data_IF_174951612781
#
_entry.id   IF_174951612781
#
_cell.length_a   1.000
_cell.length_b   1.000
_cell.length_c   1.000
_cell.angle_alpha   90.00
_cell.angle_beta   90.00
_cell.angle_gamma   90.00
#
_symmetry.space_group_name_H-M   'P 1'
#
loop_
_entity.id
_entity.type
_entity.pdbx_description
1 polymer ?
#
# COMPACT_ATOMS: atom_id res chain seq x y z
N UNK A 1 28.37 -16.10 4.52
CA UNK A 1 27.60 -17.21 3.93
C UNK A 1 26.51 -16.47 3.27
N UNK A 2 26.50 -16.37 2.35
CA UNK A 2 25.14 -15.14 1.43
C UNK A 2 24.12 -16.22 1.10
N UNK A 3 23.39 -17.35 1.40
CA UNK A 3 22.46 -18.31 0.23
C UNK A 3 21.80 -17.18 -0.54
N UNK A 4 22.26 -17.15 -1.47
CA UNK A 4 21.90 -16.64 -2.99
C UNK A 4 20.55 -16.90 -3.55
N UNK A 5 19.53 -16.12 -3.29
CA UNK A 5 18.16 -16.23 -3.90
C UNK A 5 17.79 -17.28 -5.19
N UNK A 6 19.00 -17.81 -5.75
CA UNK A 6 18.92 -18.52 -6.61
C UNK A 6 19.01 -20.28 -5.76
N UNK A 7 19.02 -20.29 -4.88
CA UNK A 7 19.10 -21.78 -4.23
C UNK A 7 17.25 -22.21 -3.20
N UNK A 8 16.47 -20.88 -3.29
CA UNK A 8 15.04 -20.53 -3.31
C UNK A 8 14.12 -21.67 -3.73
N UNK A 9 13.11 -22.75 -3.04
CA UNK A 9 11.96 -22.82 -3.89
C UNK A 9 11.50 -21.62 -4.01
N UNK A 10 10.43 -22.10 -5.47
CA UNK A 10 9.77 -20.92 -5.84
C UNK A 10 8.68 -20.36 -5.09
N UNK A 11 8.31 -20.97 -3.82
CA UNK A 11 7.46 -20.59 -2.72
C UNK A 11 8.12 -19.71 -1.90
N UNK A 12 9.35 -20.25 -1.50
CA UNK A 12 10.14 -19.09 -0.40
C UNK A 12 10.70 -18.13 -1.24
N UNK A 13 11.01 -18.05 -2.25
CA UNK A 13 11.42 -17.07 -3.27
C UNK A 13 9.95 -15.93 -3.69
N UNK A 14 9.15 -16.31 -3.30
CA UNK A 14 7.86 -15.42 -3.60
C UNK A 14 7.62 -14.80 -2.38
N UNK A 15 7.50 -15.36 -1.23
CA UNK A 15 7.26 -15.36 -0.06
C UNK A 15 8.13 -14.01 0.21
N UNK A 16 9.60 -14.34 0.15
CA UNK A 16 10.46 -13.22 0.30
C UNK A 16 10.37 -12.13 -0.42
N UNK A 17 10.22 -11.79 -1.77
CA UNK A 17 9.81 -11.15 -2.48
C UNK A 17 8.44 -10.46 -2.07
N UNK A 18 7.21 -10.86 -1.82
CA UNK A 18 6.55 -10.34 -1.26
C UNK A 18 6.56 -9.74 0.24
N UNK A 19 7.39 -10.08 1.22
CA UNK A 19 7.91 -9.75 2.07
C UNK A 19 8.72 -8.04 1.98
N UNK A 20 9.80 -7.97 1.00
CA UNK A 20 10.11 -6.92 0.38
C UNK A 20 9.70 -6.10 0.39
N UNK A 21 8.67 -6.20 -0.71
CA UNK A 21 7.60 -5.19 -1.30
C UNK A 21 7.02 -4.54 -0.33
N UNK A 22 6.25 -4.78 0.80
CA UNK A 22 6.01 -4.67 1.80
C UNK A 22 6.53 -3.53 2.97
N UNK A 23 7.74 -4.16 2.91
CA UNK A 23 9.06 -3.24 3.42
C UNK A 23 9.76 -1.99 2.63
N UNK A 24 9.52 -2.20 1.31
CA UNK A 24 9.89 -0.84 0.82
C UNK A 24 8.47 -0.05 0.71
N UNK A 25 7.24 -0.36 0.00
CA UNK A 25 6.37 0.38 0.40
C UNK A 25 6.01 1.04 1.74
N UNK A 26 6.40 0.23 2.96
CA UNK A 26 6.45 0.97 4.57
C UNK A 26 7.38 2.16 4.36
N UNK A 27 8.71 1.88 3.82
CA UNK A 27 9.68 2.91 3.94
C UNK A 27 9.50 4.28 3.25
N UNK A 28 9.03 4.11 1.81
CA UNK A 28 8.43 5.25 0.81
C UNK A 28 7.77 6.29 1.50
N UNK A 29 6.43 5.14 1.77
CA UNK A 29 5.07 6.07 3.11
C UNK A 29 6.04 6.73 3.70
N UNK A 30 7.14 6.38 4.59
CA UNK A 30 7.73 6.98 5.44
C UNK A 30 8.41 8.40 5.25
N UNK A 31 8.88 8.14 4.40
CA UNK A 31 10.47 9.07 3.83
C UNK A 31 9.24 9.90 2.82
N UNK A 32 8.30 10.07 2.32
CA UNK A 32 7.57 10.92 0.88
C UNK A 32 6.91 12.03 1.98
N UNK A 33 7.78 12.31 2.97
CA UNK A 33 7.21 13.48 4.12
C UNK A 33 7.65 15.13 3.24
N UNK A 34 6.59 15.56 2.86
CA UNK A 34 7.15 16.91 2.40
C UNK A 34 6.27 18.19 3.27
N UNK A 35 4.94 17.78 3.71
CA UNK A 35 4.48 18.37 4.72
C UNK A 35 3.17 18.05 5.11
N UNK A 36 2.65 18.49 6.25
CA UNK A 36 1.82 17.96 6.78
C UNK A 36 1.59 16.75 8.17
N UNK A 37 0.20 16.58 8.55
CA UNK A 37 0.50 15.71 9.46
C UNK A 37 1.41 13.87 9.11
N UNK A 38 2.07 13.19 9.83
CA UNK A 38 2.16 12.01 9.74
C UNK A 38 1.68 10.86 9.66
N UNK A 39 1.87 9.99 8.25
CA UNK A 39 1.33 8.88 7.81
C UNK A 39 1.81 7.98 8.82
N UNK A 40 0.57 7.09 9.28
CA UNK A 40 0.82 5.60 10.44
C UNK A 40 0.75 4.84 9.33
N UNK A 41 1.51 3.83 9.69
CA UNK A 41 0.91 2.56 8.81
C UNK A 41 0.59 1.04 9.73
N UNK A 42 -0.62 0.81 8.99
CA UNK A 42 -1.04 -0.91 9.35
C UNK A 42 -0.76 -1.87 8.76
N UNK A 43 -0.23 -3.07 9.42
CA UNK A 43 0.28 -4.24 8.94
C UNK A 43 -0.42 -5.25 9.05
N UNK A 44 -1.19 -5.85 7.80
CA UNK A 44 -2.00 -7.29 7.98
C UNK A 44 -1.44 -8.30 7.40
N UNK A 45 -0.18 -8.24 7.60
CA UNK A 45 0.38 -9.71 7.58
C UNK A 45 -0.10 -11.14 8.43
N UNK A 46 -0.42 -12.04 7.64
CA UNK A 46 -0.92 -13.09 8.89
C UNK A 46 0.13 -13.48 9.92
N UNK A 47 -0.60 -14.67 10.37
CA UNK A 47 0.02 -15.16 11.54
C UNK A 47 1.55 -16.02 10.68
N UNK A 48 2.46 -15.88 10.83
CA UNK A 48 4.13 -15.87 10.73
C UNK A 48 4.17 -15.18 9.24
N UNK A 49 3.62 -14.02 9.17
CA UNK A 49 3.85 -13.08 7.99
C UNK A 49 3.60 -13.70 6.64
N UNK A 50 2.60 -14.56 6.68
CA UNK A 50 1.97 -15.16 5.90
C UNK A 50 0.99 -14.14 5.09
N UNK A 51 0.47 -14.30 3.78
CA UNK A 51 -0.52 -13.28 3.43
C UNK A 51 -2.12 -13.74 4.33
N UNK A 52 -2.22 -12.70 5.44
CA UNK A 52 -3.98 -13.14 5.70
C UNK A 52 -4.53 -12.80 4.23
N UNK A 53 -5.76 -13.30 5.20
CA UNK A 53 -7.12 -13.20 4.23
C UNK A 53 -7.77 -11.50 3.84
N UNK A 54 -7.29 -11.07 2.91
CA UNK A 54 -7.92 -9.65 2.64
C UNK A 54 -7.10 -9.45 1.34
N UNK A 55 -7.64 -8.14 0.54
CA UNK A 55 -7.09 -7.72 -0.88
C UNK A 55 -6.48 -6.02 -0.37
N UNK A 56 -6.08 -6.03 1.17
CA UNK A 56 -5.37 -5.20 1.05
C UNK A 56 -4.06 -5.66 1.85
N UNK A 57 -3.07 -5.13 2.01
CA UNK A 57 -2.04 -5.56 2.79
C UNK A 57 -1.45 -4.05 4.08
N UNK A 58 -1.92 -3.16 3.61
CA UNK A 58 -1.58 -2.32 4.68
C UNK A 58 -2.55 -0.67 4.36
N UNK A 59 -2.81 -0.14 5.62
CA UNK A 59 -3.50 0.81 5.55
C UNK A 59 -2.30 1.91 5.47
N UNK A 60 -1.93 3.22 5.09
CA UNK A 60 -2.23 4.34 5.34
C UNK A 60 -2.87 5.15 5.94
N UNK A 61 -2.74 6.03 6.95
CA UNK A 61 -3.32 6.57 7.97
C UNK A 61 -2.76 7.86 8.37
N UNK A 62 -3.37 8.88 8.07
CA UNK A 62 -2.79 9.94 8.96
C UNK A 62 -4.18 11.23 9.42
N UNK A 63 -3.64 12.13 10.43
CA UNK A 63 -5.19 13.08 10.56
C UNK A 63 -4.85 14.20 9.46
N UNK A 64 -6.40 14.50 8.99
CA UNK A 64 -6.77 15.69 8.17
C UNK A 64 -6.58 16.58 9.35
N UNK A 65 -5.79 17.52 8.22
CA UNK A 65 -5.34 19.24 9.33
C UNK A 65 -6.05 20.13 8.09
N UNK A 66 -6.85 19.47 7.14
CA UNK A 66 -7.61 20.94 5.66
C UNK A 66 -8.71 21.90 6.61
N UNK A 67 -9.35 20.69 7.17
CA UNK A 67 -11.13 21.26 7.81
C UNK A 67 -10.87 21.81 9.14
N UNK A 68 -11.24 22.62 9.46
CA UNK A 68 -12.05 23.27 10.42
C UNK A 68 -13.36 23.68 10.66
N UNK A 69 -14.47 23.10 10.94
CA UNK A 69 -15.75 23.59 10.72
C UNK A 69 -16.53 23.54 12.01
N UNK A 70 -17.54 24.03 12.52
CA UNK A 70 -18.35 24.26 13.54
C UNK A 70 -18.73 22.71 14.68
N UNK A 71 -18.69 21.46 13.78
CA UNK A 71 -19.06 20.21 14.66
C UNK A 71 -17.41 19.76 14.61
N UNK A 72 -17.08 19.48 13.76
CA UNK A 72 -15.63 19.00 14.08
C UNK A 72 -14.11 20.05 14.01
N UNK A 73 -13.06 19.74 15.11
CA UNK A 73 -11.91 20.58 14.75
C UNK A 73 -11.09 19.81 14.22
N UNK A 74 -10.12 20.91 13.75
CA UNK A 74 -8.79 20.08 12.63
C UNK A 74 -8.13 18.90 13.15
N UNK A 75 -7.76 18.48 12.45
CA UNK A 75 -7.32 17.06 12.86
C UNK A 75 -8.40 15.62 13.87
N UNK A 76 -9.62 16.49 13.74
CA UNK A 76 -10.53 15.14 13.75
C UNK A 76 -10.91 14.28 13.16
N UNK A 77 -10.38 14.35 12.00
CA UNK A 77 -10.61 13.59 10.68
C UNK A 77 -9.71 12.76 10.44
N UNK A 78 -9.73 11.76 9.22
CA UNK A 78 -8.46 11.30 8.69
C UNK A 78 -8.78 10.57 7.26
N UNK A 79 -7.37 11.42 6.71
CA UNK A 79 -7.36 10.34 5.58
C UNK A 79 -6.51 9.06 5.69
N UNK A 80 -7.62 8.25 5.06
CA UNK A 80 -6.76 6.54 4.93
C UNK A 80 -6.54 6.28 3.56
N UNK A 81 -5.12 5.08 3.32
CA UNK A 81 -5.11 4.95 1.75
C UNK A 81 -5.06 3.93 1.80
N UNK A 82 -6.07 2.73 1.52
CA UNK A 82 -5.83 1.18 1.02
C UNK A 82 -4.58 1.28 0.48
N UNK A 83 -3.40 0.23 0.38
CA UNK A 83 -2.29 -0.38 -0.12
C UNK A 83 -2.57 -1.90 -0.27
N UNK A 84 -2.47 -2.86 -1.59
CA UNK A 84 -2.19 -3.64 -2.04
C UNK A 84 -0.62 -3.67 -2.58
N UNK A 85 -0.07 -4.47 -2.43
CA UNK A 85 1.75 -4.90 -2.55
C UNK A 85 1.78 -6.26 -3.32
N UNK A 86 2.80 -6.05 -4.21
CA UNK A 86 2.87 -6.88 -5.53
C UNK A 86 4.53 -6.98 -5.50
N UNK A 87 5.30 -8.09 -5.04
CA UNK A 87 6.11 -8.43 -5.18
C UNK A 87 6.82 -9.31 -6.23
N UNK A 88 7.65 -8.97 -6.93
CA UNK A 88 8.90 -9.77 -8.13
C UNK A 88 7.65 -10.02 -9.31
N UNK A 89 7.19 -10.92 -9.85
CA UNK A 89 6.99 -11.39 -10.71
C UNK A 89 5.28 -11.67 -10.50
N UNK A 90 4.72 -11.21 -9.21
CA UNK A 90 3.28 -11.51 -9.39
C UNK A 90 2.13 -10.88 -9.89
N UNK A 91 1.60 -11.12 -10.13
CA UNK A 91 0.27 -10.84 -10.98
C UNK A 91 -0.33 -9.46 -10.77
N UNK A 92 -0.39 -8.47 -11.62
CA UNK A 92 -1.74 -7.31 -10.81
C UNK A 92 -2.84 -7.84 -10.09
N UNK A 93 -3.52 -7.18 -10.09
CA UNK A 93 -4.91 -7.75 -8.97
C UNK A 93 -5.89 -8.07 -10.43
N UNK A 94 -6.66 -8.56 -10.42
CA UNK A 94 -7.60 -9.25 -11.31
C UNK A 94 -8.71 -8.12 -11.74
N UNK A 95 -9.49 -8.39 -12.30
CA UNK A 95 -10.96 -7.04 -12.39
C UNK A 95 -11.91 -7.59 -11.03
N UNK A 96 -11.43 -8.70 -10.71
CA UNK A 96 -12.74 -9.10 -9.18
C UNK A 96 -11.98 -8.31 -8.06
N UNK A 97 -10.89 -8.27 -8.19
CA UNK A 97 -9.94 -7.87 -6.82
C UNK A 97 -10.45 -6.16 -7.35
N UNK A 98 -9.94 -5.85 -8.22
CA UNK A 98 -10.27 -4.35 -8.25
C UNK A 98 -11.75 -3.93 -8.07
N UNK A 99 -12.93 -4.39 -8.41
CA UNK A 99 -13.88 -4.23 -8.05
C UNK A 99 -14.47 -4.92 -6.18
N UNK A 100 -13.53 -5.18 -5.47
CA UNK A 100 -13.31 -5.20 -4.23
C UNK A 100 -12.66 -4.32 -3.60
N UNK A 101 -11.49 -3.86 -4.32
CA UNK A 101 -10.79 -2.89 -3.79
C UNK A 101 -11.73 -1.89 -3.36
N UNK A 102 -12.58 -1.64 -4.70
CA UNK A 102 -13.06 -0.01 -4.93
C UNK A 102 -14.49 -0.23 -3.94
N UNK A 103 -14.75 -1.76 -3.97
CA UNK A 103 -16.27 -1.66 -2.59
C UNK A 103 -15.46 -1.03 -1.26
N UNK A 104 -14.62 -1.86 -0.94
CA UNK A 104 -13.76 -1.73 0.44
C UNK A 104 -13.14 -0.40 0.61
N UNK A 105 -13.05 0.23 -0.55
CA UNK A 105 -12.25 2.08 -0.30
C UNK A 105 -13.84 2.84 -0.30
N UNK A 106 -14.50 2.42 -0.51
CA UNK A 106 -15.98 3.08 -0.55
C UNK A 106 -16.40 3.35 1.05
N UNK A 107 -16.68 1.69 1.50
CA UNK A 107 -17.18 1.65 3.00
C UNK A 107 -16.29 2.04 3.89
N UNK A 108 -15.05 2.22 3.63
CA UNK A 108 -14.25 3.09 5.04
C UNK A 108 -13.52 4.56 4.48
N UNK A 109 -14.54 4.97 3.42
CA UNK A 109 -13.84 6.05 2.85
C UNK A 109 -12.70 6.85 2.68
N UNK A 110 -12.04 5.72 2.01
CA UNK A 110 -10.47 5.63 1.83
C UNK A 110 -10.63 6.74 0.51
N UNK A 111 -9.47 7.57 0.80
CA UNK A 111 -8.94 8.81 0.18
C UNK A 111 -8.59 8.34 -1.17
N UNK A 112 -8.16 6.76 -0.95
CA UNK A 112 -6.86 6.10 -2.53
C UNK A 112 -7.00 4.92 -2.49
N UNK A 113 -6.74 4.13 -3.62
CA UNK A 113 -6.66 2.79 -3.62
C UNK A 113 -5.26 2.90 -4.09
N UNK A 114 -3.99 2.30 -3.55
CA UNK A 114 -2.75 1.96 -4.20
C UNK A 114 -2.26 0.45 -4.53
N UNK A 115 -1.98 0.50 -5.86
CA UNK A 115 -1.44 -0.91 -5.67
C UNK A 115 0.68 -0.44 -5.50
N UNK A 116 1.25 -1.45 -4.85
CA UNK A 116 2.85 -0.72 -4.45
C UNK A 116 3.19 -2.25 -5.38
N UNK A 117 3.93 -1.91 -6.60
CA UNK A 117 4.97 -3.40 -6.86
C UNK A 117 6.39 -2.92 -7.17
N UNK A 118 7.42 -4.16 -6.69
CA UNK A 118 8.13 -3.87 -5.93
C UNK A 118 9.15 -5.31 -6.72
N UNK A 119 10.12 -4.79 -7.49
CA UNK A 119 11.07 -5.88 -8.32
C UNK A 119 12.62 -5.90 -7.50
N UNK A 120 12.98 -6.71 -7.57
CA UNK A 120 14.53 -6.73 -6.81
C UNK A 120 15.33 -5.77 -8.10
N UNK A 121 16.14 -5.39 -7.28
CA UNK A 121 17.00 -4.06 -7.91
C UNK A 121 15.92 -2.86 -9.08
N UNK A 122 15.23 -3.12 -8.67
CA UNK A 122 13.89 -1.75 -9.24
C UNK A 122 13.94 -1.39 -8.25
N UNK A 123 13.19 0.38 -8.90
CA UNK A 123 12.44 1.64 -8.11
C UNK A 123 10.92 0.76 -7.53
N UNK A 124 10.50 1.24 -6.54
CA UNK A 124 8.79 0.85 -5.98
C UNK A 124 8.13 2.05 -7.37
N UNK A 125 7.04 0.53 -7.78
CA UNK A 125 6.36 2.05 -8.44
C UNK A 125 4.39 2.25 -7.81
N UNK A 126 4.06 3.07 -7.96
CA UNK A 126 2.68 3.21 -7.44
C UNK A 126 1.99 3.45 -8.29
N UNK A 127 0.86 2.96 -8.42
CA UNK A 127 -0.41 2.95 -9.19
C UNK A 127 -1.71 3.14 -8.50
N UNK A 128 -2.37 4.33 -8.75
CA UNK A 128 -3.56 4.77 -8.04
C UNK A 128 -4.60 4.40 -9.01
N UNK A 129 -5.66 4.10 -8.04
CA UNK A 129 -6.55 3.28 -8.74
C UNK A 129 -7.61 4.23 -9.06
N UNK A 130 -8.24 4.41 -10.55
CA UNK A 130 -9.55 5.40 -10.87
C UNK A 130 -10.17 4.56 -11.77
N UNK A 131 -11.29 4.85 -11.22
CA UNK A 131 -12.61 3.81 -11.37
C UNK A 131 -11.80 2.11 -11.60
N UNK A 132 -11.70 1.81 -12.86
CA UNK A 132 -10.99 0.36 -13.37
C UNK A 132 -9.44 -0.08 -13.29
N UNK A 133 -8.98 1.45 -13.74
CA UNK A 133 -7.94 1.67 -14.69
C UNK A 133 -6.75 1.99 -13.15
N UNK A 134 -5.59 1.36 -13.65
CA UNK A 134 -3.99 1.73 -12.76
C UNK A 134 -3.70 2.41 -13.36
N UNK A 135 -3.38 3.74 -12.75
CA UNK A 135 -2.73 5.17 -13.09
C UNK A 135 -1.49 5.30 -12.39
N UNK A 136 0.15 5.56 -13.06
CA UNK A 136 1.13 5.66 -12.44
C UNK A 136 1.19 6.65 -11.91
N UNK A 137 1.77 6.96 -10.37
CA UNK A 137 1.41 8.20 -9.58
C UNK A 137 2.71 8.05 -8.80
N UNK A 138 3.15 9.55 -8.22
CA UNK A 138 4.45 9.74 -7.70
C UNK A 138 4.00 9.44 -6.12
N UNK A 139 5.19 9.26 -5.35
CA UNK A 139 4.83 9.32 -3.83
C UNK A 139 3.90 10.27 -3.60
N UNK A 140 4.32 11.60 -3.78
CA UNK A 140 3.67 12.60 -3.26
C UNK A 140 2.75 13.13 -3.69
N UNK A 141 1.60 12.58 -4.63
CA UNK A 141 0.77 12.88 -5.12
C UNK A 141 -0.11 12.43 -4.15
N UNK A 142 -0.04 11.13 -3.29
CA UNK A 142 -0.61 10.25 -2.52
C UNK A 142 -0.32 10.39 -0.98
N UNK A 143 0.69 10.66 -1.11
CA UNK A 143 1.77 10.77 0.19
C UNK A 143 2.14 12.09 1.10
N UNK A 144 1.89 13.11 0.00
CA UNK A 144 2.52 14.32 0.45
C UNK A 144 1.43 15.21 1.04
#
# INVERSE_FOLDING_TARGET
MTRTAEMMSPGKKAHHTAKWARTMTKWLVTYSRRTGAKWNLVDFGGKAKAEARGIVDLIAIRKDHRHDGPALKRGDLFDIVLIQTKGGSAPRPTAEDVARLSRDAKYHRAKAVVLAEWRRAEKLELFKLNGTRWQSVSPDEIFG
#
